data_IF_120074608305
#
_entry.id   IF_120074608305
#
_cell.length_a   1.000
_cell.length_b   1.000
_cell.length_c   1.000
_cell.angle_alpha   90.00
_cell.angle_beta   90.00
_cell.angle_gamma   90.00
#
_symmetry.space_group_name_H-M   'P 1'
#
loop_
_entity.id
_entity.type
_entity.pdbx_description
1 polymer ?
#
# COMPACT_ATOMS: atom_id res chain seq x y z
N UNK A 1 26.33 -10.34 34.93
CA UNK A 1 25.88 -12.21 34.31
C UNK A 1 24.46 -12.03 34.02
N UNK A 2 24.23 -11.21 32.58
CA UNK A 2 22.85 -11.43 31.72
C UNK A 2 21.84 -12.50 31.71
N UNK A 3 20.79 -12.30 32.43
CA UNK A 3 20.00 -13.82 32.09
C UNK A 3 19.33 -13.85 30.93
N UNK A 4 19.62 -15.00 30.03
CA UNK A 4 19.25 -14.94 28.38
C UNK A 4 17.64 -14.97 28.96
N UNK A 5 16.90 -13.70 28.69
CA UNK A 5 15.56 -13.77 27.79
C UNK A 5 15.28 -15.22 27.13
N UNK A 6 14.62 -16.10 27.86
CA UNK A 6 13.84 -16.94 26.95
C UNK A 6 12.43 -16.47 26.33
N UNK A 7 12.80 -16.00 25.00
CA UNK A 7 11.45 -15.50 24.66
C UNK A 7 10.50 -16.86 24.42
N UNK A 8 9.82 -17.36 24.76
CA UNK A 8 8.31 -18.17 23.81
C UNK A 8 8.16 -17.12 22.77
N UNK A 9 7.98 -17.30 21.78
CA UNK A 9 7.42 -16.75 20.83
C UNK A 9 5.88 -17.08 20.40
N UNK A 10 5.10 -16.82 20.41
CA UNK A 10 3.74 -16.81 20.46
C UNK A 10 3.40 -16.50 18.46
N UNK A 11 2.82 -17.97 18.12
CA UNK A 11 2.16 -18.04 17.24
C UNK A 11 1.99 -16.62 15.59
N UNK A 12 1.98 -17.33 14.24
CA UNK A 12 1.81 -16.70 12.79
C UNK A 12 1.12 -15.32 13.23
N UNK A 13 0.94 -14.90 11.80
CA UNK A 13 0.00 -13.78 11.88
C UNK A 13 -1.55 -13.58 12.30
N UNK A 14 -1.81 -13.08 13.20
CA UNK A 14 -2.89 -13.50 14.20
C UNK A 14 -4.37 -12.92 12.96
N UNK A 15 -4.28 -12.49 11.55
CA UNK A 15 -5.08 -12.40 10.49
C UNK A 15 -4.91 -12.77 9.54
N UNK A 16 -5.33 -14.04 8.37
CA UNK A 16 -4.69 -15.01 7.43
C UNK A 16 -5.01 -13.91 5.80
N UNK A 17 -4.12 -14.17 5.16
CA UNK A 17 -3.90 -12.95 4.35
C UNK A 17 -5.41 -13.11 3.52
N UNK A 18 -5.95 -14.40 3.45
CA UNK A 18 -7.65 -14.22 2.59
C UNK A 18 -8.86 -12.81 3.32
N UNK A 19 -8.31 -12.40 4.88
CA UNK A 19 -9.35 -11.94 5.14
C UNK A 19 -8.66 -10.53 4.83
N UNK A 20 -7.35 -9.85 4.86
CA UNK A 20 -6.76 -8.92 4.40
C UNK A 20 -7.45 -9.06 2.53
N UNK A 21 -7.42 -9.35 1.99
CA UNK A 21 -7.60 -9.60 0.36
C UNK A 21 -8.61 -8.68 0.56
N UNK A 22 -10.05 -9.73 1.11
CA UNK A 22 -11.32 -9.41 0.93
C UNK A 22 -11.51 -8.24 1.87
N UNK A 23 -11.00 -7.66 2.71
CA UNK A 23 -11.01 -6.32 3.40
C UNK A 23 -10.37 -5.22 2.62
N UNK A 24 -9.51 -5.46 1.87
CA UNK A 24 -8.88 -4.26 0.29
C UNK A 24 -9.66 -4.66 -0.06
N UNK A 25 -10.60 -5.28 -0.75
CA UNK A 25 -11.23 -5.10 -1.88
C UNK A 25 -12.85 -3.99 -1.13
N UNK A 26 -13.27 -4.29 -0.08
CA UNK A 26 -13.97 -3.57 0.82
C UNK A 26 -13.66 -2.04 0.72
N UNK A 27 -12.68 -2.14 1.55
CA UNK A 27 -12.22 -0.64 1.29
C UNK A 27 -12.23 -0.09 0.08
N UNK A 28 -12.07 -0.26 -1.15
CA UNK A 28 -12.33 0.29 -2.33
C UNK A 28 -13.66 0.76 -2.70
N UNK A 29 -14.70 -0.61 -2.80
CA UNK A 29 -16.30 -0.91 -3.07
C UNK A 29 -17.23 -0.11 -2.31
N UNK A 30 -16.33 0.28 -1.01
CA UNK A 30 -17.39 0.51 0.27
C UNK A 30 -17.05 2.33 -0.04
N UNK A 31 -16.69 2.72 -0.99
CA UNK A 31 -17.05 4.13 -1.31
C UNK A 31 -18.44 4.57 -1.95
N UNK A 32 -19.05 3.31 -2.79
CA UNK A 32 -20.05 3.78 -3.13
C UNK A 32 -19.82 3.79 -4.94
N UNK A 33 -19.82 4.61 -5.33
CA UNK A 33 -19.54 4.92 -6.76
C UNK A 33 -18.46 6.08 -7.39
N UNK A 34 -17.69 5.40 -8.32
CA UNK A 34 -16.62 6.33 -9.07
C UNK A 34 -16.57 5.89 -10.63
N UNK A 35 -16.18 7.09 -11.15
CA UNK A 35 -16.24 6.81 -12.45
C UNK A 35 -14.87 6.31 -12.84
N UNK A 36 -14.00 6.84 -12.18
CA UNK A 36 -12.21 6.00 -12.61
C UNK A 36 -11.50 5.72 -11.55
N UNK A 37 -10.25 4.60 -12.25
CA UNK A 37 -9.70 4.14 -10.81
C UNK A 37 -8.70 3.87 -11.03
N UNK A 38 -7.74 3.77 -10.21
CA UNK A 38 -6.25 3.81 -11.23
C UNK A 38 -5.17 3.17 -9.34
N UNK A 39 -4.99 1.90 -10.13
CA UNK A 39 -3.56 1.24 -8.81
C UNK A 39 -2.18 1.04 -9.25
N UNK A 40 -1.57 1.60 -8.06
CA UNK A 40 0.53 1.48 -8.28
C UNK A 40 0.26 0.25 -7.93
N UNK A 41 1.38 -0.32 -8.62
CA UNK A 41 1.85 -1.88 -8.05
C UNK A 41 0.72 -3.20 -7.84
N UNK A 42 0.12 -2.72 -8.13
CA UNK A 42 -1.04 -4.20 -7.92
C UNK A 42 -1.11 -5.27 -8.80
N UNK A 43 0.45 -5.52 -9.79
CA UNK A 43 0.69 -6.73 -10.17
C UNK A 43 0.90 -7.80 -9.68
N UNK A 44 2.28 -7.49 -8.41
CA UNK A 44 2.56 -8.57 -8.08
C UNK A 44 2.01 -9.23 -7.22
N UNK A 45 1.49 -10.50 -7.35
CA UNK A 45 1.19 -11.62 -6.19
C UNK A 45 -0.84 -11.41 -6.86
N UNK A 46 -0.64 -10.51 -7.64
CA UNK A 46 -2.57 -10.27 -7.43
C UNK A 46 -2.97 -10.08 -8.87
N UNK A 47 -2.08 -9.72 -10.00
CA UNK A 47 -2.54 -9.48 -11.17
C UNK A 47 -3.68 -8.82 -11.15
N UNK A 48 -3.48 -7.87 -10.44
CA UNK A 48 -4.63 -6.18 -10.85
C UNK A 48 -6.04 -6.95 -10.07
N UNK A 49 -5.53 -7.54 -9.40
CA UNK A 49 -6.66 -8.04 -8.50
C UNK A 49 -7.83 -7.11 -8.06
N UNK A 50 -7.28 -6.19 -7.02
CA UNK A 50 -7.60 -5.27 -6.21
C UNK A 50 -7.98 -3.85 -7.13
N UNK A 51 -7.56 -3.54 -8.86
CA UNK A 51 -8.02 -2.39 -9.73
C UNK A 51 -9.41 -3.44 -10.41
N UNK A 52 -9.42 -4.85 -10.63
CA UNK A 52 -10.45 -5.01 -11.42
C UNK A 52 -11.56 -5.30 -10.51
N UNK A 53 -11.50 -5.69 -9.45
CA UNK A 53 -12.93 -5.83 -8.60
C UNK A 53 -13.34 -4.93 -7.57
N UNK A 54 -12.36 -3.67 -6.86
CA UNK A 54 -12.72 -2.22 -6.96
C UNK A 54 -13.78 -1.52 -8.67
N UNK A 55 -13.00 -1.81 -9.68
CA UNK A 55 -13.59 -1.27 -10.88
C UNK A 55 -14.76 -1.99 -10.92
N UNK A 56 -14.87 -3.03 -10.85
CA UNK A 56 -16.31 -3.94 -10.77
C UNK A 56 -16.70 -3.14 -9.93
N UNK A 57 -17.09 -3.07 -8.68
CA UNK A 57 -17.75 -3.04 -7.37
C UNK A 57 -18.18 -1.20 -7.21
N UNK A 58 -16.96 -0.49 -7.85
CA UNK A 58 -17.84 0.97 -7.81
C UNK A 58 -18.00 1.66 -8.93
N UNK A 59 -18.39 0.60 -10.18
CA UNK A 59 -19.14 0.53 -11.62
C UNK A 59 -18.23 1.77 -12.13
N UNK A 60 -16.57 1.33 -12.26
CA UNK A 60 -16.06 2.70 -13.09
C UNK A 60 -15.90 2.27 -14.44
N UNK A 61 -15.86 3.55 -15.38
CA UNK A 61 -16.06 3.38 -16.92
C UNK A 61 -14.66 3.35 -17.26
N UNK A 62 -13.45 3.83 -16.54
CA UNK A 62 -12.24 3.94 -16.84
C UNK A 62 -11.57 3.02 -15.49
N UNK A 63 -10.19 2.41 -16.00
CA UNK A 63 -9.63 1.32 -14.83
C UNK A 63 -8.06 1.58 -15.33
N UNK A 64 -7.38 1.87 -14.64
CA UNK A 64 -5.76 1.88 -14.96
C UNK A 64 -4.83 1.28 -13.99
N UNK A 65 -3.98 0.19 -14.21
CA UNK A 65 -2.63 0.05 -14.08
C UNK A 65 -1.59 0.67 -14.32
N UNK A 66 -0.62 1.09 -12.91
CA UNK A 66 0.48 1.88 -13.21
C UNK A 66 1.94 0.61 -12.82
N UNK A 67 2.51 0.46 -13.24
CA UNK A 67 3.50 -0.33 -13.26
C UNK A 67 4.85 -0.61 -14.45
N UNK A 68 5.74 -1.16 -13.44
CA UNK A 68 6.72 -1.36 -14.70
C UNK A 68 7.02 -2.45 -15.54
N UNK A 69 6.33 -3.61 -15.03
CA UNK A 69 6.75 -4.67 -15.33
C UNK A 69 4.90 -5.80 -15.80
N UNK A 70 4.93 -5.39 -17.28
CA UNK A 70 3.68 -5.73 -17.58
C UNK A 70 3.99 -7.37 -17.57
N UNK A 71 2.43 -8.16 -17.23
CA UNK A 71 1.98 -9.48 -16.72
C UNK A 71 0.79 -9.91 -17.93
N UNK A 72 1.34 -10.91 -18.01
CA UNK A 72 0.50 -11.61 -19.82
C UNK A 72 -0.71 -12.16 -18.43
N UNK A 73 -1.03 -12.29 -17.35
CA UNK A 73 -1.66 -12.95 -16.25
C UNK A 73 -3.00 -11.76 -15.75
N UNK A 74 -2.61 -10.57 -15.92
CA UNK A 74 -3.16 -9.78 -15.97
C UNK A 74 -4.35 -8.61 -17.18
N UNK A 75 -3.91 -9.41 -18.50
CA UNK A 75 -4.46 -9.00 -19.74
C UNK A 75 -5.61 -10.30 -19.91
N UNK A 76 -4.96 -11.26 -19.26
CA UNK A 76 -6.08 -12.79 -19.25
C UNK A 76 -7.46 -11.79 -18.26
N UNK A 77 -7.13 -11.31 -17.10
CA UNK A 77 -8.01 -11.15 -16.26
C UNK A 77 -8.72 -10.33 -16.92
N UNK A 78 -8.67 -9.00 -17.29
CA UNK A 78 -8.96 -8.16 -18.36
C UNK A 78 -9.82 -8.51 -19.28
N UNK A 79 -9.26 -9.62 -20.22
CA UNK A 79 -10.20 -10.07 -21.26
C UNK A 79 -11.49 -10.86 -20.16
N UNK A 80 -11.49 -11.85 -19.31
CA UNK A 80 -12.20 -12.39 -18.31
C UNK A 80 -13.70 -10.83 -17.60
N UNK A 81 -12.55 -10.07 -17.13
CA UNK A 81 -13.56 -9.18 -16.60
C UNK A 81 -14.33 -8.10 -17.68
N UNK A 82 -13.86 -7.70 -18.70
CA UNK A 82 -14.62 -7.14 -20.04
C UNK A 82 -15.70 -8.08 -20.06
N UNK A 83 -15.83 -9.05 -20.03
CA UNK A 83 -17.42 -10.15 -20.32
C UNK A 83 -18.21 -9.50 -19.10
N UNK A 84 -18.17 -9.18 -18.24
CA UNK A 84 -19.28 -8.74 -16.71
C UNK A 84 -19.33 -7.16 -17.41
N UNK A 85 -18.56 -5.90 -16.86
CA UNK A 85 -18.66 -5.01 -16.79
C UNK A 85 -17.69 -4.57 -18.45
N UNK A 86 -18.34 -3.50 -19.17
CA UNK A 86 -17.86 -2.55 -20.21
C UNK A 86 -17.24 -1.57 -19.38
N UNK A 87 -15.91 -1.41 -18.30
CA UNK A 87 -15.06 -0.72 -18.17
C UNK A 87 -13.73 -0.91 -19.23
N UNK A 88 -12.79 0.54 -19.35
CA UNK A 88 -11.92 0.26 -20.18
C UNK A 88 -10.80 -0.05 -19.53
N UNK A 89 -10.41 -0.79 -19.25
CA UNK A 89 -9.19 -1.40 -18.79
C UNK A 89 -7.76 -0.84 -19.79
N UNK A 90 -6.72 -0.32 -18.88
CA UNK A 90 -5.49 -0.04 -19.43
C UNK A 90 -4.33 0.22 -18.59
N UNK A 91 -3.05 -0.74 -19.10
CA UNK A 91 -1.87 -0.19 -18.62
C UNK A 91 -1.13 0.33 -18.88
N UNK A 92 -0.13 1.54 -17.78
CA UNK A 92 0.75 2.58 -17.96
C UNK A 92 2.12 1.75 -17.25
N UNK A 93 2.88 1.32 -18.51
CA UNK A 93 3.68 1.31 -17.98
C UNK A 93 4.63 2.29 -17.91
N UNK A 94 4.83 2.61 -16.20
CA UNK A 94 5.97 3.50 -15.62
C UNK A 94 6.74 3.17 -14.40
N UNK A 95 7.59 3.77 -14.11
CA UNK A 95 7.89 3.80 -12.68
C UNK A 95 7.33 4.74 -12.38
N UNK A 96 6.43 4.92 -11.17
CA UNK A 96 5.84 5.55 -10.47
C UNK A 96 6.57 6.23 -9.48
N UNK A 97 8.14 5.84 -8.99
CA UNK A 97 9.00 6.90 -8.29
C UNK A 97 9.39 7.82 -9.17
N UNK A 98 9.38 7.75 -10.42
CA UNK A 98 9.68 8.75 -11.12
C UNK A 98 8.78 9.58 -11.59
N UNK A 99 9.25 11.28 -10.57
CA UNK A 99 7.89 12.45 -10.44
C UNK A 99 7.53 12.59 -12.45
N UNK A 100 8.18 12.75 -12.93
CA UNK A 100 7.41 13.15 -14.90
C UNK A 100 6.71 12.18 -15.00
N UNK A 101 6.94 10.50 -14.78
CA UNK A 101 5.77 9.84 -14.97
C UNK A 101 4.42 10.76 -14.71
N UNK A 102 4.16 11.10 -13.97
CA UNK A 102 2.93 11.34 -12.93
C UNK A 102 2.26 12.74 -14.28
N UNK A 103 3.54 13.78 -15.29
CA UNK A 103 2.61 14.55 -15.79
C UNK A 103 1.96 13.92 -17.22
N UNK A 104 2.31 12.87 -17.17
CA UNK A 104 1.49 11.83 -18.28
C UNK A 104 -0.03 11.37 -18.04
N UNK A 105 -0.25 11.29 -16.68
CA UNK A 105 -1.36 10.64 -16.06
C UNK A 105 -2.41 11.78 -16.06
N UNK A 106 -3.76 11.07 -16.41
CA UNK A 106 -5.01 11.94 -16.14
C UNK A 106 -5.34 12.05 -14.51
N UNK A 107 -6.07 12.50 -14.18
CA UNK A 107 -6.78 12.57 -12.80
C UNK A 107 -7.71 11.38 -12.92
N UNK A 108 -7.80 10.78 -11.67
CA UNK A 108 -8.99 9.78 -11.69
C UNK A 108 -9.57 9.85 -10.13
N UNK A 109 -11.13 9.61 -9.88
CA UNK A 109 -11.69 9.26 -8.81
C UNK A 109 -10.98 8.88 -7.70
N UNK A 110 -10.70 7.49 -8.17
CA UNK A 110 -10.09 6.61 -6.95
C UNK A 110 -8.46 6.45 -7.49
N UNK A 111 -7.85 6.31 -6.28
CA UNK A 111 -6.64 5.97 -6.50
C UNK A 111 -5.92 4.61 -5.19
N UNK A 112 -5.02 3.70 -5.44
CA UNK A 112 -4.76 2.56 -4.53
C UNK A 112 -3.34 2.69 -4.67
N UNK A 113 -3.24 2.74 -3.31
CA UNK A 113 -1.85 2.33 -2.49
C UNK A 113 -1.41 1.25 -1.49
N UNK A 114 -1.55 -0.05 -2.61
CA UNK A 114 -1.44 -1.57 -1.50
C UNK A 114 0.01 -1.82 -1.93
N UNK A 115 0.63 -2.09 -0.56
CA UNK A 115 2.08 -2.69 -0.52
C UNK A 115 2.90 -1.96 -0.85
N UNK A 116 2.71 -0.74 -1.66
CA UNK A 116 3.76 -0.19 -2.07
C UNK A 116 4.95 0.88 -1.59
N UNK A 117 3.94 1.71 -0.79
CA UNK A 117 4.32 2.65 0.07
C UNK A 117 5.94 2.86 0.41
N UNK A 118 5.76 1.15 1.50
CA UNK A 118 7.04 1.04 2.16
C UNK A 118 7.79 0.43 1.41
N UNK A 119 8.26 0.06 0.25
CA UNK A 119 9.09 0.15 -0.46
C UNK A 119 9.83 1.00 -1.78
N UNK A 120 9.17 2.25 -1.62
CA UNK A 120 9.57 3.36 -2.15
C UNK A 120 10.86 4.19 -1.44
N UNK A 121 12.00 5.10 -2.32
CA UNK A 121 12.73 5.75 -1.78
C UNK A 121 12.21 6.86 -1.10
N UNK A 122 11.19 7.56 -2.23
CA UNK A 122 10.54 8.57 -2.54
C UNK A 122 9.35 9.11 -1.83
N UNK A 123 8.83 7.96 -1.18
CA UNK A 123 7.38 7.47 -0.92
C UNK A 123 6.72 8.98 -0.76
N UNK A 124 7.31 9.90 0.07
CA UNK A 124 6.40 11.40 0.56
C UNK A 124 5.88 11.93 -1.10
N UNK A 125 6.80 11.99 -1.82
CA UNK A 125 6.90 12.79 -3.21
C UNK A 125 5.92 11.34 -4.05
N UNK A 126 5.84 10.33 -4.37
CA UNK A 126 4.84 9.43 -4.61
C UNK A 126 3.22 10.02 -4.20
N UNK A 127 3.18 9.88 -2.61
CA UNK A 127 2.14 10.73 -2.05
C UNK A 127 1.15 11.49 -2.60
N UNK A 128 2.43 12.40 -2.60
CA UNK A 128 1.96 13.67 -3.48
C UNK A 128 1.69 13.52 -4.77
N UNK A 129 2.29 13.11 -5.49
CA UNK A 129 1.82 12.87 -7.17
C UNK A 129 0.78 11.91 -6.99
N UNK A 130 0.48 10.99 -6.57
CA UNK A 130 -0.69 9.87 -6.47
C UNK A 130 -1.87 11.01 -6.03
N UNK A 131 -1.92 11.59 -4.57
CA UNK A 131 -2.80 13.30 -4.71
C UNK A 131 -3.01 14.02 -5.77
N UNK A 132 -2.22 14.00 -6.31
CA UNK A 132 -2.40 15.27 -7.66
C UNK A 132 -3.07 15.04 -8.31
N UNK A 133 -3.14 13.42 -8.87
CA UNK A 133 -3.84 12.49 -9.81
C UNK A 133 -5.16 11.97 -9.54
N UNK A 134 -5.34 12.47 -8.18
CA UNK A 134 -6.73 11.68 -7.35
C UNK A 134 -7.75 12.71 -6.55
N UNK A 135 -9.15 12.54 -7.17
CA UNK A 135 -10.22 13.34 -7.02
C UNK A 135 -10.75 13.64 -5.79
N UNK A 136 -11.44 12.12 -5.53
CA UNK A 136 -12.43 11.83 -4.67
C UNK A 136 -11.40 10.98 -3.57
N UNK A 137 -10.67 10.02 -4.05
CA UNK A 137 -10.04 9.02 -2.56
C UNK A 137 -9.14 8.24 -3.04
N UNK A 138 -7.68 8.19 -1.73
CA UNK A 138 -6.83 7.18 -2.38
C UNK A 138 -7.34 6.57 -0.91
N UNK A 139 -7.17 5.08 -1.60
CA UNK A 139 -7.12 3.86 -0.78
C UNK A 139 -5.66 3.16 -0.05
N UNK A 140 -5.33 3.27 0.77
CA UNK A 140 -3.80 3.12 1.77
C UNK A 140 -4.27 1.58 2.25
N UNK A 141 -3.27 0.59 2.22
CA UNK A 141 -3.58 -0.46 2.59
C UNK A 141 -1.83 -1.37 2.54
N UNK A 142 -1.45 -1.15 3.86
CA UNK A 142 0.17 -1.94 3.93
C UNK A 142 0.24 -2.22 5.49
N UNK A 143 1.02 -3.47 5.73
CA UNK A 143 1.96 -3.17 7.13
C UNK A 143 2.79 -1.89 7.35
N UNK A 144 2.04 -1.65 8.44
CA UNK A 144 2.73 -0.59 9.16
C UNK A 144 3.01 -0.94 11.12
N UNK A 145 4.62 -0.12 11.03
CA UNK A 145 4.89 -0.33 12.95
C UNK A 145 4.04 0.51 13.51
N UNK A 146 3.83 -0.07 14.75
CA UNK A 146 3.14 0.11 15.60
C UNK A 146 4.03 1.53 16.43
N UNK A 147 3.12 2.46 16.48
CA UNK A 147 3.64 3.66 17.48
C UNK A 147 4.87 3.56 18.81
N UNK A 148 4.50 2.82 19.44
CA UNK A 148 5.67 2.06 20.44
C UNK A 148 7.13 2.12 19.92
N UNK A 149 7.32 1.60 18.56
CA UNK A 149 8.39 1.46 18.04
C UNK A 149 9.21 2.41 17.77
N UNK A 150 8.28 3.46 17.70
CA UNK A 150 9.69 4.85 17.95
C UNK A 150 9.39 6.02 18.87
N UNK A 151 10.71 6.30 18.72
CA UNK A 151 10.95 7.19 19.90
C UNK A 151 10.16 8.51 20.10
N UNK A 152 9.41 9.24 18.45
CA UNK A 152 8.43 10.10 18.78
C UNK A 152 7.58 9.44 17.85
N UNK A 153 5.90 10.34 17.94
CA UNK A 153 5.12 10.12 17.58
C UNK A 153 5.19 10.19 15.63
N UNK A 154 4.25 9.64 14.81
CA UNK A 154 4.84 10.22 13.59
C UNK A 154 5.61 9.82 13.39
N UNK A 155 6.75 7.89 13.46
CA UNK A 155 7.87 8.17 13.21
C UNK A 155 7.63 7.61 11.77
N UNK A 156 8.52 7.69 11.03
CA UNK A 156 9.25 6.75 9.82
C UNK A 156 10.69 6.24 10.02
N UNK A 157 10.85 4.96 9.77
CA UNK A 157 12.71 5.09 9.76
C UNK A 157 12.65 3.76 8.53
N UNK A 158 13.90 3.54 7.82
CA UNK A 158 14.42 2.90 7.29
C UNK A 158 14.96 1.49 7.45
N UNK A 159 14.27 0.73 7.65
CA UNK A 159 14.88 -0.45 8.40
C UNK A 159 16.10 -1.50 8.01
N UNK A 160 16.49 -0.96 6.78
CA UNK A 160 17.73 -1.49 5.79
C UNK A 160 19.05 -1.84 6.94
N UNK A 161 18.68 -0.57 8.07
CA UNK A 161 20.22 -0.57 8.71
C UNK A 161 19.37 -0.59 10.06
N UNK A 162 18.59 -1.16 10.41
CA UNK A 162 18.40 -1.72 11.68
C UNK A 162 19.37 -3.16 11.45
N UNK A 163 19.95 -3.02 13.24
CA UNK A 163 20.68 -4.33 13.77
C UNK A 163 19.77 -5.67 13.63
N UNK A 164 20.39 -6.52 12.68
CA UNK A 164 20.08 -7.88 12.12
C UNK A 164 19.43 -8.57 12.91
N UNK A 165 19.60 -8.59 14.28
CA UNK A 165 18.96 -9.25 15.47
C UNK A 165 17.36 -8.73 15.41
N UNK A 166 17.73 -7.40 15.88
CA UNK A 166 16.06 -6.47 15.29
C UNK A 166 15.40 -6.56 14.47
N UNK A 167 15.94 -6.69 12.81
CA UNK A 167 15.20 -7.38 11.86
C UNK A 167 14.49 -8.64 11.92
N UNK A 168 15.50 -9.55 12.75
CA UNK A 168 14.97 -11.07 12.51
C UNK A 168 13.79 -10.99 13.64
N UNK A 169 13.62 -10.35 14.48
CA UNK A 169 12.63 -10.02 15.51
C UNK A 169 11.42 -9.46 15.17
N UNK A 170 11.87 -8.31 14.23
CA UNK A 170 10.81 -7.73 13.65
C UNK A 170 10.17 -8.48 12.60
N UNK A 171 10.86 -9.00 11.70
CA UNK A 171 10.11 -9.73 10.66
C UNK A 171 9.46 -10.94 11.13
N UNK A 172 10.05 -11.49 11.87
CA UNK A 172 9.42 -13.17 12.55
C UNK A 172 7.84 -12.98 12.28
N UNK A 173 7.18 -14.40 12.11
CA UNK A 173 5.97 -14.45 11.83
C UNK A 173 5.19 -13.56 10.87
N UNK A 174 6.04 -12.86 10.15
CA UNK A 174 5.46 -11.71 8.91
C UNK A 174 5.31 -12.59 8.01
N UNK A 175 4.79 -12.16 6.48
CA UNK A 175 4.91 -12.51 5.63
C UNK A 175 5.62 -12.47 4.77
N UNK A 176 6.78 -11.89 4.92
CA UNK A 176 7.98 -11.11 4.48
C UNK A 176 9.05 -12.35 4.62
N UNK A 177 9.68 -12.90 3.16
CA UNK A 177 10.90 -13.06 3.25
C UNK A 177 12.51 -12.98 4.03
N UNK A 178 12.88 -13.59 4.63
CA UNK A 178 14.07 -13.05 4.82
C UNK A 178 15.02 -12.40 4.26
N UNK A 179 15.27 -11.37 3.92
CA UNK A 179 16.49 -10.63 3.50
C UNK A 179 17.74 -10.80 3.35
N UNK A 180 18.52 -11.01 2.54
CA UNK A 180 19.86 -10.88 2.41
C UNK A 180 20.61 -10.03 3.46
N UNK A 181 21.65 -9.93 4.20
CA UNK A 181 22.46 -9.35 4.98
C UNK A 181 23.11 -8.13 4.05
N UNK A 182 22.72 -6.62 4.07
CA UNK A 182 23.85 -5.84 3.56
C UNK A 182 23.98 -4.77 3.91
N UNK A 183 25.68 -4.84 3.29
CA UNK A 183 26.98 -3.61 4.34
C UNK A 183 26.45 -2.10 3.89
N UNK A 184 25.86 -1.97 2.59
CA UNK A 184 25.42 -0.90 1.85
C UNK A 184 23.85 -0.72 1.58
N UNK A 185 23.40 0.45 1.38
CA UNK A 185 22.24 0.62 0.84
C UNK A 185 21.92 0.01 -0.17
N UNK A 186 21.05 -0.84 -0.35
CA UNK A 186 20.52 -1.42 -1.94
C UNK A 186 19.00 -1.52 -1.81
N UNK A 187 18.93 -1.03 -2.88
CA UNK A 187 17.43 -0.35 -3.67
C UNK A 187 16.55 -1.47 -3.53
N UNK A 188 17.20 -2.83 -3.45
CA UNK A 188 16.49 -3.88 -3.77
C UNK A 188 15.62 -4.74 -2.52
N UNK A 189 16.23 -4.35 -1.58
CA UNK A 189 16.28 -5.19 -0.55
C UNK A 189 16.27 -3.94 0.88
N UNK A 190 15.11 -2.97 0.78
CA UNK A 190 14.87 -1.78 1.50
C UNK A 190 13.52 -2.09 1.62
N UNK A 191 12.92 -1.69 3.08
CA UNK A 191 12.05 -1.51 3.63
C UNK A 191 11.61 -0.03 4.81
N UNK A 192 10.69 0.63 4.39
CA UNK A 192 10.04 1.58 5.50
C UNK A 192 9.54 0.96 6.58
N UNK A 193 9.48 1.60 7.77
CA UNK A 193 8.56 0.95 8.95
C UNK A 193 8.27 2.21 9.10
N UNK A 194 6.67 2.35 8.72
CA UNK A 194 5.71 3.99 8.87
C UNK A 194 5.15 3.45 10.07
N UNK A 195 4.78 4.53 10.05
CA UNK A 195 3.39 4.58 11.42
C UNK A 195 2.29 5.39 11.06
N UNK A 196 0.66 4.51 11.26
CA UNK A 196 -0.42 5.67 10.74
C UNK A 196 -0.35 7.06 10.94
N UNK A 197 -0.01 7.30 11.62
CA UNK A 197 0.21 8.69 12.51
C UNK A 197 1.09 9.59 11.27
N UNK A 198 2.28 8.84 11.29
CA UNK A 198 3.23 9.48 9.84
C UNK A 198 2.32 9.53 8.51
N UNK A 199 1.80 8.38 8.13
CA UNK A 199 1.36 8.37 6.81
C UNK A 199 0.10 9.32 7.00
N UNK A 200 -0.90 9.32 7.97
CA UNK A 200 -1.95 10.29 8.35
C UNK A 200 -1.29 12.07 8.19
N UNK A 201 -0.09 12.24 8.98
CA UNK A 201 0.69 13.34 8.37
C UNK A 201 1.02 14.11 7.10
N UNK A 202 1.38 12.93 6.31
CA UNK A 202 1.89 13.68 4.97
C UNK A 202 0.55 13.64 3.70
N UNK A 203 -0.90 13.26 4.22
CA UNK A 203 -2.05 12.92 3.72
C UNK A 203 -2.06 14.68 3.88
N UNK A 204 -2.18 14.51 5.22
CA UNK A 204 -2.78 15.71 5.87
C UNK A 204 -1.83 17.36 5.56
N UNK A 205 -0.80 17.32 5.49
CA UNK A 205 -0.45 18.20 5.01
C UNK A 205 0.01 18.36 3.23
N UNK A 206 -0.68 17.51 2.86
CA UNK A 206 -1.33 17.95 1.37
C UNK A 206 -2.66 17.99 0.91
N UNK A 207 -3.58 18.49 1.97
CA UNK A 207 -4.70 18.99 2.03
C UNK A 207 -5.83 17.34 1.77
N UNK A 208 -4.98 16.41 2.55
CA UNK A 208 -6.42 15.23 2.59
C UNK A 208 -6.16 15.10 4.38
N UNK A 209 -7.44 14.43 4.57
CA UNK A 209 -8.33 13.49 5.86
C UNK A 209 -8.05 12.37 5.74
N UNK A 210 -8.17 11.39 6.84
CA UNK A 210 -8.32 10.16 6.88
C UNK A 210 -10.10 9.94 6.57
N UNK A 211 -10.73 9.33 5.50
CA UNK A 211 -12.11 9.46 6.28
C UNK A 211 -12.10 7.79 6.51
N UNK A 212 -11.53 7.07 6.83
CA UNK A 212 -11.86 5.81 7.08
C UNK A 212 -10.41 5.39 7.82
N UNK A 213 -10.46 4.29 8.80
CA UNK A 213 -9.46 3.56 9.66
C UNK A 213 -10.14 2.39 9.49
N UNK A 214 -9.34 1.09 9.60
CA UNK A 214 -9.43 -0.17 10.18
C UNK A 214 -7.51 -0.52 10.31
N UNK A 215 -7.65 -1.22 11.45
CA UNK A 215 -6.14 -1.88 11.72
C UNK A 215 -6.35 -3.04 12.53
N UNK A 216 -5.77 -3.73 11.89
CA UNK A 216 -5.52 -5.05 12.30
C UNK A 216 -3.91 -5.67 12.86
N UNK A 217 -3.85 -6.58 14.31
CA UNK A 217 -2.59 -6.48 14.84
C UNK A 217 -1.95 -7.26 14.12
N UNK A 218 -0.36 -7.58 13.65
CA UNK A 218 -0.41 -8.74 12.69
C UNK A 218 0.99 -9.46 13.59
N UNK A 219 1.73 -8.71 14.37
CA UNK A 219 2.69 -9.50 15.02
C UNK A 219 3.18 -7.98 16.32
N UNK A 220 3.74 -8.40 17.90
CA UNK A 220 4.39 -7.52 18.51
C UNK A 220 4.57 -6.17 17.75
N UNK A 221 4.86 -6.41 16.77
CA UNK A 221 6.17 -4.74 16.02
C UNK A 221 4.89 -4.04 15.01
N UNK A 222 4.38 -4.66 14.41
CA UNK A 222 3.35 -4.34 13.29
C UNK A 222 2.11 -5.00 13.20
N UNK A 223 1.12 -3.90 12.87
CA UNK A 223 -0.44 -3.95 12.24
C UNK A 223 -0.16 -4.01 10.60
N UNK A 224 -1.05 -4.22 10.25
CA UNK A 224 -1.61 -4.29 8.91
C UNK A 224 -2.55 -2.90 8.28
N UNK A 225 -2.52 -1.38 8.17
CA UNK A 225 -3.35 -0.49 8.11
C UNK A 225 -4.54 -0.66 7.03
N UNK A 226 -5.85 -0.50 6.89
CA UNK A 226 -6.51 0.14 5.59
C UNK A 226 -7.13 1.37 5.86
N UNK A 227 -6.62 2.16 5.36
CA UNK A 227 -6.76 3.73 5.18
C UNK A 227 -7.54 4.12 4.33
N UNK A 228 -8.49 4.99 4.13
CA UNK A 228 -8.96 6.01 3.12
C UNK A 228 -9.21 7.48 3.38
N UNK A 229 -8.56 8.27 2.54
CA UNK A 229 -8.10 9.30 2.17
C UNK A 229 -8.94 9.88 1.79
N UNK A 230 -9.58 11.21 1.87
CA UNK A 230 -10.56 12.16 0.73
C UNK A 230 -9.81 13.81 1.19
N UNK A 231 -10.03 14.44 -0.10
CA UNK A 231 -9.11 16.38 0.08
C UNK A 231 -10.42 16.45 0.73
N UNK A 232 -9.65 17.65 2.08
CA UNK A 232 -10.36 18.61 3.05
C UNK A 232 -11.33 19.34 2.26
N UNK A 233 -12.19 19.51 2.30
CA UNK A 233 -13.57 20.26 1.67
C UNK A 233 -13.53 21.80 2.81
N UNK A 234 -12.33 22.79 1.99
CA UNK A 234 -12.90 23.74 2.31
C UNK A 234 -14.06 24.44 2.49
N UNK A 235 -15.22 25.10 3.58
CA UNK A 235 -16.29 25.37 3.42
C UNK A 235 -16.01 26.98 2.88
#
# INVERSE_FOLDING_TARGET
MFQKFRYTYPTLPTVGLDVIKKEKIKLTTDIGSAESIRDFGGLWGVFGLYLIEGAKGLKCKFAQMVDVTPRPEFDEKIAEARKIVPTEYNMFKADFRVPSSFGYLDKVDVSLLYEVILHQDNHVEVIKNVISKTNKCVCFAQPVMKEEMFQLPGGCTLLQFFPEELKDKIRYATWWEKEPVVERFDTRFWMWGQSISYISSIFKGYGWEMSYQKVYEMTEHWDYALLRFSPIQTV
#
